data_IF_709084613418
#
_entry.id   IF_709084613418
#
_cell.length_a   1.000
_cell.length_b   1.000
_cell.length_c   1.000
_cell.angle_alpha   90.00
_cell.angle_beta   90.00
_cell.angle_gamma   90.00
#
_symmetry.space_group_name_H-M   'P 1'
#
loop_
_entity.id
_entity.type
_entity.pdbx_description
1 polymer ?
#
# COMPACT_ATOMS: atom_id res chain seq x y z
N UNK A 1 66.53 62.54 -22.98
CA UNK A 1 67.33 62.44 -23.70
C UNK A 1 67.67 60.91 -23.25
N UNK A 2 66.92 59.56 -24.37
CA UNK A 2 68.11 58.38 -24.14
C UNK A 2 67.78 57.59 -22.33
N UNK A 3 67.18 55.98 -22.68
CA UNK A 3 67.11 54.70 -23.47
C UNK A 3 66.84 53.33 -22.66
N UNK A 4 66.02 52.88 -23.37
CA UNK A 4 65.43 52.11 -22.81
C UNK A 4 66.79 50.36 -22.82
N UNK A 5 66.32 49.67 -21.60
CA UNK A 5 66.39 47.88 -21.92
C UNK A 5 67.23 47.31 -20.41
N UNK A 6 66.38 46.27 -20.02
CA UNK A 6 66.23 45.44 -20.12
C UNK A 6 66.46 44.04 -19.31
N UNK A 7 64.95 43.24 -19.29
CA UNK A 7 65.09 42.19 -19.55
C UNK A 7 65.53 41.56 -17.24
N UNK A 8 64.30 40.31 -17.36
CA UNK A 8 64.68 39.02 -16.16
C UNK A 8 64.71 39.27 -14.91
N UNK A 9 63.75 38.58 -14.32
CA UNK A 9 63.44 37.09 -14.26
C UNK A 9 63.19 36.43 -13.16
N UNK A 10 62.86 36.14 -11.85
CA UNK A 10 62.49 35.76 -10.84
C UNK A 10 61.37 36.20 -9.94
N UNK A 11 60.94 35.30 -9.43
CA UNK A 11 60.53 34.00 -9.17
C UNK A 11 58.86 33.62 -8.46
N UNK A 12 58.21 33.42 -8.67
CA UNK A 12 57.19 32.48 -7.53
C UNK A 12 57.32 32.69 -6.21
N UNK A 13 55.48 33.15 -5.90
CA UNK A 13 54.70 32.70 -4.84
C UNK A 13 53.78 33.24 -4.05
N UNK A 14 52.06 32.58 -4.44
CA UNK A 14 51.77 32.93 -3.45
C UNK A 14 50.40 33.35 -3.84
N UNK A 15 49.48 33.09 -4.73
CA UNK A 15 47.93 33.09 -4.99
C UNK A 15 47.40 32.37 -3.87
N UNK A 16 47.37 33.20 -2.76
CA UNK A 16 46.22 32.44 -1.81
C UNK A 16 45.19 33.47 -2.20
N UNK A 17 44.41 32.51 -2.46
CA UNK A 17 42.93 32.82 -2.58
C UNK A 17 42.06 32.21 -1.68
N UNK A 18 42.17 33.35 -0.13
CA UNK A 18 40.90 32.94 0.49
C UNK A 18 39.60 32.41 0.24
N UNK A 19 39.23 30.99 0.33
CA UNK A 19 38.28 30.69 -0.09
C UNK A 19 37.07 30.47 0.61
N UNK A 20 36.57 31.99 0.26
CA UNK A 20 35.00 32.45 1.25
C UNK A 20 34.26 30.83 1.54
N UNK A 21 34.28 30.92 2.62
CA UNK A 21 32.85 30.02 3.30
C UNK A 21 31.80 30.33 2.33
N UNK A 22 31.57 29.72 1.10
CA UNK A 22 30.36 29.84 0.99
C UNK A 22 28.81 29.15 1.72
N UNK A 23 28.63 29.78 2.49
CA UNK A 23 27.27 29.66 3.48
C UNK A 23 26.07 29.09 2.66
N UNK A 24 26.50 28.09 1.09
CA UNK A 24 25.35 27.94 0.51
C UNK A 24 24.55 26.44 1.15
N UNK A 25 23.35 27.17 1.06
CA UNK A 25 22.01 26.41 1.76
C UNK A 25 22.33 24.91 2.61
N UNK A 26 22.14 25.79 4.22
CA UNK A 26 21.65 25.67 5.11
C UNK A 26 19.57 25.93 4.65
N UNK A 27 19.43 25.20 3.87
CA UNK A 27 18.06 24.63 3.85
C UNK A 27 17.31 24.89 5.41
N UNK A 28 16.14 25.66 5.88
CA UNK A 28 15.71 25.36 7.37
C UNK A 28 15.24 24.36 7.57
N UNK A 29 15.03 23.34 8.21
CA UNK A 29 14.59 21.97 8.63
C UNK A 29 13.36 22.95 9.01
N UNK A 30 12.55 23.48 8.24
CA UNK A 30 11.31 23.61 8.63
C UNK A 30 10.11 23.35 8.16
N UNK A 31 9.59 22.41 8.88
CA UNK A 31 8.54 21.56 8.95
C UNK A 31 8.02 20.97 7.53
N UNK A 32 9.05 19.94 7.39
CA UNK A 32 8.47 18.76 6.38
C UNK A 32 7.10 18.10 7.28
N UNK A 33 6.02 18.88 7.51
CA UNK A 33 4.82 18.29 7.73
C UNK A 33 4.74 16.57 6.87
N UNK A 34 5.07 15.78 6.71
CA UNK A 34 4.97 14.08 6.61
C UNK A 34 3.36 14.46 5.49
N UNK A 35 2.73 14.75 4.70
CA UNK A 35 1.44 14.79 3.85
C UNK A 35 0.87 13.65 4.34
N UNK A 36 -0.52 12.88 4.33
CA UNK A 36 -1.03 11.97 4.90
C UNK A 36 -1.61 11.98 3.27
N UNK A 37 -0.75 10.83 2.67
CA UNK A 37 -0.92 10.43 1.08
C UNK A 37 -1.26 8.96 1.34
N UNK A 38 -2.02 8.27 -0.25
CA UNK A 38 -1.82 6.67 -0.10
C UNK A 38 -0.70 6.10 0.38
N UNK A 39 -1.10 5.03 1.42
CA UNK A 39 0.09 4.08 1.00
C UNK A 39 0.23 2.90 -0.19
N UNK A 40 1.20 3.01 -0.41
CA UNK A 40 1.71 2.27 -1.54
C UNK A 40 2.75 1.00 -0.38
N UNK A 41 1.49 0.11 -0.72
CA UNK A 41 2.35 -1.20 -0.23
C UNK A 41 3.07 -2.04 -1.32
N UNK A 42 4.83 -2.44 -0.89
CA UNK A 42 5.13 -3.31 -1.74
C UNK A 42 4.59 -4.62 -2.08
N UNK A 43 4.70 -4.86 -2.95
CA UNK A 43 4.39 -6.31 -3.42
C UNK A 43 5.14 -7.70 -2.78
N UNK A 44 6.18 -7.05 -1.89
CA UNK A 44 6.98 -8.29 -0.85
C UNK A 44 5.77 -8.91 0.33
N UNK A 45 4.94 -7.74 0.02
CA UNK A 45 4.29 -7.77 1.64
C UNK A 45 3.31 -9.04 1.92
N UNK A 46 3.31 -9.38 0.48
CA UNK A 46 1.73 -10.19 -0.13
C UNK A 46 2.39 -11.82 -0.78
N UNK A 47 3.95 -11.86 -0.82
CA UNK A 47 4.46 -12.72 -1.18
C UNK A 47 4.77 -13.73 0.13
N UNK A 48 3.81 -15.65 -0.21
CA UNK A 48 3.67 -16.04 1.11
C UNK A 48 4.97 -16.73 1.35
N UNK A 49 5.48 -17.12 2.52
CA UNK A 49 6.81 -17.53 2.53
C UNK A 49 6.08 -18.97 2.94
N UNK A 50 7.31 -20.01 3.09
CA UNK A 50 7.07 -21.25 2.98
C UNK A 50 6.67 -21.49 4.84
N UNK A 51 6.42 -21.23 5.64
CA UNK A 51 6.19 -21.58 7.03
C UNK A 51 4.86 -20.87 7.07
N UNK A 52 4.55 -19.64 6.46
CA UNK A 52 3.34 -19.32 6.32
C UNK A 52 2.11 -20.59 5.87
N UNK A 53 2.42 -21.29 5.01
CA UNK A 53 1.46 -22.42 4.67
C UNK A 53 1.29 -23.18 6.02
N UNK A 54 2.51 -23.82 6.55
CA UNK A 54 2.19 -24.78 7.59
C UNK A 54 1.21 -24.19 8.67
N UNK A 55 1.43 -22.42 8.75
CA UNK A 55 0.98 -22.23 10.11
C UNK A 55 -0.53 -22.01 10.13
N UNK A 56 -1.62 -21.70 8.33
CA UNK A 56 -2.57 -20.91 7.72
C UNK A 56 -3.21 -22.10 7.31
N UNK A 57 -2.77 -23.41 7.17
CA UNK A 57 -3.18 -24.26 6.34
C UNK A 57 -3.35 -24.28 5.15
N UNK A 58 -2.62 -23.19 4.50
CA UNK A 58 -2.95 -23.20 2.78
C UNK A 58 -2.46 -23.34 1.65
N UNK A 59 -2.90 -24.61 0.86
CA UNK A 59 -1.98 -24.90 -0.22
C UNK A 59 -1.87 -23.52 -1.45
N UNK A 60 -0.65 -23.35 -1.67
CA UNK A 60 -0.12 -22.68 -2.76
C UNK A 60 -0.79 -23.42 -4.47
N UNK A 61 -0.90 -24.68 -4.42
CA UNK A 61 -1.61 -25.35 -5.55
C UNK A 61 -2.75 -25.22 -5.89
N UNK A 62 -3.59 -24.99 -4.85
CA UNK A 62 -4.85 -24.94 -4.92
C UNK A 62 -5.26 -23.40 -3.86
N UNK A 63 -5.06 -22.39 -5.04
CA UNK A 63 -5.73 -21.03 -4.21
C UNK A 63 -7.01 -21.39 -4.32
N UNK A 64 -7.62 -20.75 -2.70
CA UNK A 64 -9.69 -20.41 -2.88
C UNK A 64 -9.69 -19.36 -3.95
N UNK A 65 -11.21 -19.72 -4.23
CA UNK A 65 -11.88 -18.82 -5.02
C UNK A 65 -12.47 -17.78 -5.04
N UNK A 66 -12.79 -18.14 -3.45
CA UNK A 66 -13.46 -16.54 -3.11
C UNK A 66 -13.20 -16.60 -1.99
N UNK A 67 -13.04 -15.02 -1.44
CA UNK A 67 -13.21 -15.20 0.18
C UNK A 67 -14.31 -13.97 0.24
N UNK A 68 -14.53 -14.64 2.12
CA UNK A 68 -15.64 -14.23 3.16
C UNK A 68 -14.45 -12.72 3.79
N UNK A 69 -15.39 -11.69 3.26
CA UNK A 69 -14.94 -10.48 4.50
C UNK A 69 -16.10 -9.94 5.22
N UNK A 70 -15.05 -9.39 5.90
CA UNK A 70 -16.48 -8.93 7.57
C UNK A 70 -15.22 -7.82 7.61
N UNK A 71 -16.05 -6.64 7.80
CA UNK A 71 -15.40 -5.23 8.16
C UNK A 71 -15.87 -5.26 9.79
N UNK A 72 -14.59 -5.06 10.29
CA UNK A 72 -14.65 -5.04 12.06
C UNK A 72 -14.31 -3.69 12.37
N UNK A 73 -13.84 -2.70 11.60
CA UNK A 73 -13.47 -1.54 12.23
C UNK A 73 -14.32 -0.85 11.75
N UNK A 74 -14.42 0.42 12.35
CA UNK A 74 -15.39 1.65 11.92
C UNK A 74 -14.77 2.37 10.62
N UNK A 75 -15.60 3.34 9.94
CA UNK A 75 -15.15 3.82 9.16
C UNK A 75 -14.99 5.44 8.97
N UNK A 76 -15.16 5.79 10.44
CA UNK A 76 -15.47 7.17 11.33
C UNK A 76 -14.00 7.54 11.37
N UNK A 77 -13.74 8.82 10.68
CA UNK A 77 -12.58 9.32 11.04
C UNK A 77 -11.06 8.69 9.67
N UNK A 78 -11.95 7.48 8.98
CA UNK A 78 -11.18 7.53 7.44
C UNK A 78 -11.00 8.10 6.54
N UNK A 79 -10.11 7.76 5.91
CA UNK A 79 -9.83 9.28 4.77
C UNK A 79 -10.98 8.51 3.59
N UNK A 80 -11.03 9.35 2.61
CA UNK A 80 -12.72 9.72 1.78
C UNK A 80 -11.98 7.96 0.61
N UNK A 81 -11.13 8.02 0.36
CA UNK A 81 -10.93 6.85 -0.52
C UNK A 81 -11.18 5.48 -0.44
N UNK A 82 -10.87 5.22 1.16
CA UNK A 82 -11.13 3.86 2.37
C UNK A 82 -12.56 3.84 2.30
N UNK A 83 -13.50 5.19 2.40
CA UNK A 83 -14.91 5.34 2.44
C UNK A 83 -15.38 4.71 0.99
N UNK A 84 -14.51 5.12 0.08
CA UNK A 84 -15.25 5.02 -0.91
C UNK A 84 -15.59 3.10 -1.61
N UNK A 85 -14.26 2.72 -1.25
CA UNK A 85 -13.59 1.15 -1.25
C UNK A 85 -14.96 0.46 -0.91
N UNK A 86 -14.62 0.66 0.46
CA UNK A 86 -16.06 -0.03 1.52
C UNK A 86 -17.30 -0.06 0.59
N UNK A 87 -17.98 1.07 0.52
CA UNK A 87 -19.22 1.39 -0.62
C UNK A 87 -19.59 0.28 -1.72
N UNK A 88 -18.29 0.97 -2.69
CA UNK A 88 -17.87 -0.27 -3.51
C UNK A 88 -17.87 -1.62 -3.31
N UNK A 89 -17.30 -2.33 -2.21
CA UNK A 89 -17.52 -3.73 -1.94
C UNK A 89 -18.80 -3.96 -1.26
N UNK A 90 -19.70 -2.91 -0.88
CA UNK A 90 -20.72 -3.34 -0.06
C UNK A 90 -20.87 -3.98 1.05
N UNK A 91 -19.63 -3.39 1.92
CA UNK A 91 -19.54 -3.26 3.46
C UNK A 91 -19.91 -2.65 4.23
N UNK A 92 -21.43 -2.00 4.03
CA UNK A 92 -21.42 -0.66 4.82
C UNK A 92 -22.40 -0.48 6.36
N UNK A 93 -22.60 -2.13 6.28
CA UNK A 93 -22.48 -2.99 7.66
C UNK A 93 -21.71 -3.30 8.52
N UNK A 94 -21.24 -3.24 9.78
CA UNK A 94 -20.14 -4.08 10.43
C UNK A 94 -21.00 -5.49 10.73
N UNK A 95 -19.49 -6.44 10.78
CA UNK A 95 -20.16 -7.66 11.01
C UNK A 95 -20.51 -8.51 10.18
N UNK A 96 -21.01 -7.77 9.04
CA UNK A 96 -21.46 -8.59 8.35
C UNK A 96 -20.35 -9.31 7.42
N UNK A 97 -20.83 -10.66 6.82
CA UNK A 97 -20.01 -11.28 6.21
C UNK A 97 -20.15 -11.21 4.87
N UNK A 98 -19.34 -11.05 3.75
CA UNK A 98 -19.81 -10.92 2.00
C UNK A 98 -18.59 -11.33 1.37
N UNK A 99 -18.94 -12.48 0.56
CA UNK A 99 -18.36 -13.08 -0.63
C UNK A 99 -18.14 -12.30 -1.89
N UNK A 100 -16.50 -12.20 -2.19
CA UNK A 100 -15.98 -11.78 -3.29
C UNK A 100 -15.18 -12.65 -3.70
N UNK A 101 -14.90 -12.81 -5.04
CA UNK A 101 -14.37 -13.67 -5.83
C UNK A 101 -12.88 -12.95 -5.74
N UNK A 102 -12.00 -14.36 -5.43
CA UNK A 102 -10.40 -13.83 -5.86
C UNK A 102 -9.68 -13.33 -7.10
N UNK A 103 -9.87 -12.31 -7.60
CA UNK A 103 -9.52 -11.74 -8.57
C UNK A 103 -8.35 -10.49 -8.59
N UNK A 104 -7.29 -10.14 -9.17
CA UNK A 104 -6.74 -8.80 -8.73
C UNK A 104 -7.27 -7.56 -8.74
N UNK A 105 -8.35 -7.35 -9.54
CA UNK A 105 -8.84 -6.06 -9.37
C UNK A 105 -8.95 -5.85 -8.43
N UNK A 106 -10.46 -6.83 -7.43
CA UNK A 106 -10.92 -6.82 -6.07
C UNK A 106 -9.73 -7.19 -4.64
N UNK A 107 -8.60 -7.87 -5.34
CA UNK A 107 -7.25 -7.78 -4.33
C UNK A 107 -6.70 -6.67 -4.25
N UNK A 108 -6.61 -5.95 -5.22
CA UNK A 108 -6.10 -4.40 -5.12
C UNK A 108 -6.75 -3.51 -4.16
N UNK A 109 -8.50 -4.01 -4.32
CA UNK A 109 -9.37 -2.70 -3.65
C UNK A 109 -8.92 -2.91 -2.21
N UNK A 110 -8.88 -4.66 -1.83
CA UNK A 110 -8.64 -5.25 -0.57
C UNK A 110 -7.12 -4.74 0.17
N UNK A 111 -6.56 -4.93 -0.22
CA UNK A 111 -5.08 -3.82 0.42
C UNK A 111 -5.09 -2.99 0.70
N UNK A 112 -5.77 -2.28 0.45
CA UNK A 112 -6.21 -0.31 0.88
C UNK A 112 -6.84 -0.56 1.97
N UNK A 113 -7.42 -1.34 2.07
CA UNK A 113 -8.32 -1.56 3.47
C UNK A 113 -8.51 -2.91 4.26
N UNK A 114 -7.15 -3.24 4.37
CA UNK A 114 -6.95 -4.50 4.47
C UNK A 114 -7.11 -4.49 5.95
N UNK A 115 -6.82 -2.85 7.29
CA UNK A 115 -6.65 -2.49 8.05
C UNK A 115 -8.00 -2.59 9.17
N UNK A 116 -9.18 -2.47 8.24
CA UNK A 116 -10.44 -2.56 8.33
C UNK A 116 -11.71 -3.63 8.60
N UNK A 117 -10.85 -4.54 7.76
CA UNK A 117 -11.68 -5.94 7.10
C UNK A 117 -11.09 -7.26 8.21
N UNK A 118 -11.91 -8.19 8.37
CA UNK A 118 -10.93 -9.43 8.55
C UNK A 118 -11.45 -10.37 7.44
N UNK A 119 -10.45 -11.06 6.56
CA UNK A 119 -10.17 -11.78 5.73
C UNK A 119 -10.39 -13.04 5.91
N UNK A 120 -11.13 -14.07 5.38
CA UNK A 120 -11.58 -15.67 5.47
C UNK A 120 -11.53 -15.96 4.15
N UNK A 121 -10.31 -17.35 3.89
CA UNK A 121 -11.31 -18.29 2.89
C UNK A 121 -12.09 -19.04 2.91
N UNK A 122 -13.12 -18.78 2.44
CA UNK A 122 -13.95 -20.17 2.09
C UNK A 122 -14.09 -21.39 0.90
N UNK A 123 -14.07 -22.44 1.73
CA UNK A 123 -13.71 -23.64 0.91
C UNK A 123 -15.08 -23.85 0.31
N UNK A 124 -15.22 -24.01 -1.41
CA UNK A 124 -16.89 -23.94 -1.68
C UNK A 124 -17.83 -24.63 -1.39
N UNK A 125 -17.23 -25.70 -0.46
CA UNK A 125 -18.38 -26.40 0.72
C UNK A 125 -18.94 -25.74 1.42
N UNK A 126 -18.49 -24.45 1.89
CA UNK A 126 -18.85 -23.64 3.16
C UNK A 126 -19.93 -22.59 2.58
N UNK A 127 -20.16 -21.76 1.71
CA UNK A 127 -21.30 -21.12 1.37
C UNK A 127 -22.54 -21.55 1.16
N UNK A 128 -22.57 -22.86 0.72
CA UNK A 128 -23.94 -23.52 0.96
C UNK A 128 -24.45 -23.92 1.95
N UNK A 129 -23.76 -24.26 2.86
CA UNK A 129 -24.00 -24.46 4.69
C UNK A 129 -23.95 -23.41 5.24
N UNK A 130 -23.35 -21.80 5.30
CA UNK A 130 -23.32 -20.97 6.13
C UNK A 130 -24.64 -19.80 6.06
N UNK A 131 -25.29 -19.99 4.78
CA UNK A 131 -26.84 -19.70 4.16
C UNK A 131 -27.86 -20.35 4.72
N UNK A 132 -27.32 -21.72 4.91
CA UNK A 132 -28.45 -22.65 6.15
C UNK A 132 -28.04 -22.29 7.45
N UNK A 133 -27.64 -21.56 7.50
CA UNK A 133 -26.86 -20.83 9.16
C UNK A 133 -27.38 -19.72 9.44
N UNK A 134 -27.98 -18.93 7.92
CA UNK A 134 -28.55 -17.64 7.99
C UNK A 134 -27.51 -16.75 8.35
N UNK A 135 -25.90 -16.84 8.29
CA UNK A 135 -24.91 -15.97 8.68
C UNK A 135 -24.65 -15.42 7.11
N UNK A 136 -24.41 -15.48 6.32
CA UNK A 136 -24.45 -14.55 5.20
C UNK A 136 -25.57 -14.15 4.45
N UNK A 137 -25.44 -12.56 4.07
CA UNK A 137 -26.83 -12.53 3.00
C UNK A 137 -27.22 -12.95 1.82
N UNK A 138 -28.30 -13.39 1.30
CA UNK A 138 -28.32 -13.86 -0.08
C UNK A 138 -27.59 -13.66 -0.85
N UNK A 139 -26.41 -14.50 -1.94
CA UNK A 139 -25.89 -13.82 -3.02
C UNK A 139 -27.37 -13.41 -3.70
N UNK A 140 -27.32 -12.47 -5.03
CA UNK A 140 -28.19 -12.06 -5.58
C UNK A 140 -27.92 -13.19 -6.66
N UNK A 141 -29.38 -13.43 -7.25
CA UNK A 141 -28.86 -14.19 -8.37
C UNK A 141 -27.90 -14.40 -9.29
N UNK A 142 -27.93 -13.06 -9.70
CA UNK A 142 -26.81 -12.40 -10.71
C UNK A 142 -25.28 -13.26 -10.29
N UNK A 143 -25.16 -12.72 -8.60
CA UNK A 143 -23.72 -12.72 -8.16
C UNK A 143 -23.43 -14.64 -8.46
N UNK A 144 -24.85 -15.75 -7.78
CA UNK A 144 -24.89 -17.10 -7.21
C UNK A 144 -24.13 -17.84 -9.47
N UNK A 145 -25.18 -17.20 -10.55
CA UNK A 145 -24.80 -17.55 -11.81
C UNK A 145 -23.27 -17.05 -11.97
N UNK A 146 -22.56 -16.13 -11.33
CA UNK A 146 -21.32 -15.41 -11.45
C UNK A 146 -20.30 -16.47 -10.74
N UNK A 147 -20.57 -17.28 -9.59
CA UNK A 147 -20.01 -18.20 -9.02
C UNK A 147 -20.05 -19.76 -9.84
N UNK A 148 -20.62 -20.31 -10.58
CA UNK A 148 -21.03 -21.35 -10.87
C UNK A 148 -19.61 -21.23 -12.12
#
# INVERSE_FOLDING_TARGET
MAAVAGRAGLGLAGTGKVLGKSMEGMASPVWVRCLFTRSSIPDSVFQPRPGDHEKYGGNPEEPHKIHVITRIKSVIGRPYWEKKIIRDLGLDKAHQPRLHKNIPSVNSRLKVVKHLIRFNSATEASPRAANRRGIVQHLSDKQRRAYH
#
